data_IF_138209774693
#
_entry.id   IF_138209774693
#
_cell.length_a   1.000
_cell.length_b   1.000
_cell.length_c   1.000
_cell.angle_alpha   90.00
_cell.angle_beta   90.00
_cell.angle_gamma   90.00
#
_symmetry.space_group_name_H-M   'P 1'
#
loop_
_entity.id
_entity.type
_entity.pdbx_description
1 polymer ?
#
# COMPACT_ATOMS: atom_id res chain seq x y z
N UNK A 1 -16.66 -27.81 20.89
CA UNK A 1 -15.34 -27.10 20.06
C UNK A 1 -14.59 -26.33 20.97
N UNK A 2 -13.28 -26.61 21.55
CA UNK A 2 -12.70 -26.13 22.27
C UNK A 2 -11.52 -24.65 21.78
N UNK A 3 -12.05 -23.19 21.17
CA UNK A 3 -10.98 -22.82 20.69
C UNK A 3 -10.53 -21.88 22.02
N UNK A 4 -8.97 -22.28 21.62
CA UNK A 4 -8.37 -21.01 22.41
C UNK A 4 -8.00 -19.86 21.50
N UNK A 5 -7.55 -18.68 22.26
CA UNK A 5 -7.40 -16.76 21.60
C UNK A 5 -6.61 -16.94 20.50
N UNK A 6 -5.61 -17.65 20.56
CA UNK A 6 -4.41 -18.15 19.88
C UNK A 6 -4.98 -18.70 18.40
N UNK A 7 -6.13 -19.19 17.92
CA UNK A 7 -6.32 -20.21 16.85
C UNK A 7 -6.79 -19.40 16.00
N UNK A 8 -7.39 -18.18 16.29
CA UNK A 8 -7.53 -16.68 15.13
C UNK A 8 -6.97 -16.43 14.19
N UNK A 9 -5.02 -16.40 15.02
CA UNK A 9 -3.93 -16.27 14.37
C UNK A 9 -3.17 -17.45 14.01
N UNK A 10 -3.67 -18.52 13.70
CA UNK A 10 -3.19 -19.58 13.43
C UNK A 10 -2.97 -20.00 12.01
N UNK A 11 -2.13 -19.95 11.15
CA UNK A 11 -2.03 -20.64 9.75
C UNK A 11 -2.64 -21.78 9.47
N UNK A 12 -2.94 -22.46 10.60
CA UNK A 12 -3.75 -23.82 10.78
C UNK A 12 -5.38 -23.31 10.77
N UNK A 13 -5.48 -22.73 11.30
CA UNK A 13 -7.10 -22.59 11.15
C UNK A 13 -7.74 -22.48 9.82
N UNK A 14 -9.22 -23.46 10.07
CA UNK A 14 -9.76 -23.25 8.60
C UNK A 14 -10.84 -22.39 8.55
N UNK A 15 -10.86 -21.53 9.38
CA UNK A 15 -12.38 -20.48 9.35
C UNK A 15 -13.54 -21.28 8.82
N UNK A 16 -13.46 -22.78 8.84
CA UNK A 16 -15.12 -23.12 9.26
C UNK A 16 -15.82 -23.21 10.29
N UNK A 17 -16.99 -23.24 10.03
CA UNK A 17 -17.61 -23.34 11.20
C UNK A 17 -17.86 -24.67 11.99
N UNK A 18 -17.36 -25.79 10.75
CA UNK A 18 -17.78 -27.20 11.39
C UNK A 18 -16.29 -27.76 12.14
N UNK A 19 -15.08 -26.95 11.80
CA UNK A 19 -14.14 -28.03 12.59
C UNK A 19 -13.16 -25.97 12.49
N UNK A 20 -12.46 -26.40 14.02
CA UNK A 20 -11.86 -25.38 14.67
C UNK A 20 -10.33 -25.01 13.79
N UNK A 21 -9.53 -25.93 13.71
CA UNK A 21 -8.58 -26.30 12.61
C UNK A 21 -8.18 -27.61 11.87
N UNK A 22 -6.90 -27.56 10.94
CA UNK A 22 -7.02 -28.38 10.24
C UNK A 22 -6.06 -29.74 10.79
N UNK A 23 -5.94 -29.68 12.30
CA UNK A 23 -5.00 -30.69 12.92
C UNK A 23 -5.94 -30.99 14.02
N UNK A 24 -6.20 -30.06 14.50
CA UNK A 24 -7.24 -30.77 16.06
C UNK A 24 -8.72 -29.74 15.32
N UNK A 25 -9.85 -31.23 14.72
CA UNK A 25 -10.38 -30.60 13.93
C UNK A 25 -11.92 -29.64 15.31
N UNK A 26 -11.58 -30.53 16.41
CA UNK A 26 -12.70 -30.21 17.78
C UNK A 26 -11.73 -29.05 18.54
N UNK A 27 -10.54 -28.72 18.33
CA UNK A 27 -9.81 -27.80 19.23
C UNK A 27 -9.32 -28.81 20.35
N UNK A 28 -8.06 -27.85 20.99
CA UNK A 28 -7.14 -28.50 21.91
C UNK A 28 -7.66 -28.39 23.25
N UNK A 29 -7.84 -28.95 24.51
CA UNK A 29 -7.89 -28.63 26.00
C UNK A 29 -7.12 -27.95 26.59
N UNK A 30 -5.94 -27.87 26.10
CA UNK A 30 -4.96 -27.63 26.67
C UNK A 30 -4.69 -25.86 26.53
N UNK A 31 -4.33 -25.09 27.32
CA UNK A 31 -4.15 -23.43 27.19
C UNK A 31 -3.52 -22.88 26.10
N UNK A 32 -2.59 -23.91 25.83
CA UNK A 32 -1.85 -23.81 24.64
C UNK A 32 -1.52 -24.65 23.47
N UNK A 33 -1.85 -24.35 21.98
CA UNK A 33 -1.68 -25.36 21.45
C UNK A 33 -0.34 -25.68 21.18
N UNK A 34 0.31 -26.97 20.98
CA UNK A 34 1.41 -27.39 20.75
C UNK A 34 1.65 -27.06 18.74
N UNK A 35 1.04 -27.20 18.03
CA UNK A 35 0.93 -27.10 16.90
C UNK A 35 0.72 -25.58 16.58
N UNK A 36 0.72 -24.80 17.35
CA UNK A 36 0.91 -23.47 17.09
C UNK A 36 1.90 -22.78 15.68
N UNK A 37 1.07 -22.63 14.56
CA UNK A 37 1.94 -21.66 13.43
C UNK A 37 1.24 -20.18 13.73
N UNK A 38 1.68 -18.91 13.37
CA UNK A 38 1.61 -17.71 13.38
C UNK A 38 1.09 -17.46 11.96
N UNK A 39 -0.04 -16.91 11.54
CA UNK A 39 -0.68 -16.79 9.82
C UNK A 39 0.12 -15.56 9.52
N UNK A 40 0.85 -15.41 8.62
CA UNK A 40 1.64 -14.07 8.23
C UNK A 40 1.02 -13.13 8.00
N UNK A 41 -0.52 -13.32 7.26
CA UNK A 41 -1.09 -12.72 6.62
C UNK A 41 -1.78 -12.18 8.12
N UNK A 42 -2.42 -12.63 9.27
CA UNK A 42 -2.88 -11.80 10.22
C UNK A 42 -2.06 -11.32 10.85
N UNK A 43 -0.51 -11.47 10.91
CA UNK A 43 0.55 -10.38 11.60
C UNK A 43 0.25 -9.05 10.36
N UNK A 44 0.57 -9.34 9.54
CA UNK A 44 0.42 -7.94 8.98
C UNK A 44 -1.19 -7.16 8.87
N UNK A 45 -2.24 -7.87 9.24
CA UNK A 45 -3.22 -6.85 9.57
C UNK A 45 -3.21 -6.50 11.14
N UNK A 46 -2.05 -7.13 12.20
CA UNK A 46 -2.04 -6.47 12.70
C UNK A 46 -0.86 -5.13 13.06
N UNK A 47 -0.08 -5.01 11.36
CA UNK A 47 0.24 -3.48 11.06
C UNK A 47 -0.83 -2.47 10.30
N UNK A 48 -1.93 -3.01 10.53
CA UNK A 48 -3.56 -1.94 9.81
C UNK A 48 -3.61 -1.26 10.55
N UNK A 49 -2.96 -0.45 11.16
CA UNK A 49 -3.39 1.22 11.33
C UNK A 49 -2.52 1.93 12.57
N UNK A 50 -0.94 1.37 12.19
CA UNK A 50 0.16 2.07 12.62
C UNK A 50 0.05 3.59 12.98
N UNK A 51 -0.74 4.43 14.06
CA UNK A 51 -0.89 5.87 13.87
C UNK A 51 0.63 6.65 13.85
N UNK A 52 0.22 7.51 12.49
CA UNK A 52 1.17 8.49 12.26
C UNK A 52 0.57 9.83 13.00
N UNK A 53 1.41 10.70 13.34
CA UNK A 53 1.57 11.92 13.83
C UNK A 53 1.38 12.93 12.24
N UNK A 54 0.24 14.26 12.73
CA UNK A 54 0.00 14.82 11.81
C UNK A 54 1.06 15.59 11.18
N UNK A 55 1.49 15.27 9.32
CA UNK A 55 2.68 15.51 9.26
C UNK A 55 3.80 14.01 9.00
N UNK A 56 3.71 13.13 9.24
CA UNK A 56 4.56 12.21 9.26
C UNK A 56 3.90 10.99 8.52
N UNK A 57 4.60 9.82 8.23
CA UNK A 57 4.39 8.80 7.47
C UNK A 57 5.57 7.95 7.61
N UNK A 58 4.89 6.96 7.71
CA UNK A 58 5.49 5.54 7.80
C UNK A 58 6.18 4.98 6.59
N UNK A 59 7.44 4.75 5.70
CA UNK A 59 8.15 3.65 5.46
C UNK A 59 8.64 3.02 5.50
N UNK A 60 8.50 1.41 5.15
CA UNK A 60 8.80 0.34 6.17
C UNK A 60 8.74 0.55 7.57
N UNK A 61 9.66 0.35 8.54
CA UNK A 61 9.81 0.51 9.64
C UNK A 61 10.58 2.16 10.67
N UNK A 62 10.40 3.06 9.35
CA UNK A 62 11.17 4.10 9.36
C UNK A 62 9.80 5.32 9.58
N UNK A 63 9.70 6.03 10.77
CA UNK A 63 8.51 7.74 10.44
C UNK A 63 9.42 8.39 9.97
N UNK A 64 8.96 9.39 8.76
CA UNK A 64 9.07 10.13 7.66
C UNK A 64 8.30 11.23 7.94
N UNK A 65 9.17 12.56 8.27
CA UNK A 65 8.01 13.79 7.66
C UNK A 65 7.53 13.55 6.47
N UNK A 66 6.23 14.19 6.52
CA UNK A 66 5.76 14.44 5.25
C UNK A 66 6.67 15.41 4.19
N UNK A 67 7.56 15.16 3.13
CA UNK A 67 7.94 16.02 2.29
C UNK A 67 7.08 17.39 2.42
N UNK A 68 7.69 18.37 3.13
CA UNK A 68 6.55 19.87 2.62
C UNK A 68 6.28 19.83 0.91
N UNK A 69 5.20 19.08 0.73
CA UNK A 69 4.76 19.38 -0.34
C UNK A 69 4.04 20.63 -0.83
N UNK A 70 4.47 21.79 -1.39
CA UNK A 70 3.50 23.23 -1.68
C UNK A 70 2.35 23.15 -2.43
N UNK A 71 2.15 21.44 -2.75
CA UNK A 71 0.56 21.31 -3.18
C UNK A 71 -0.19 20.85 -2.84
N UNK A 72 -1.40 21.13 -2.56
CA UNK A 72 -3.06 20.15 -1.78
C UNK A 72 -3.11 19.09 -2.19
N UNK A 73 -2.98 18.07 -1.52
CA UNK A 73 -3.40 16.79 -2.20
C UNK A 73 -4.65 16.88 -3.34
N UNK A 74 -4.89 17.75 -3.48
CA UNK A 74 -5.99 17.84 -4.54
C UNK A 74 -5.15 18.58 -6.27
N UNK A 75 -4.22 19.35 -5.54
CA UNK A 75 -3.13 19.84 -6.81
C UNK A 75 -2.73 18.60 -7.09
N UNK A 76 -2.16 17.62 -5.95
CA UNK A 76 -0.97 16.44 -6.42
C UNK A 76 -1.72 15.76 -7.33
N UNK A 77 -2.86 15.10 -7.13
CA UNK A 77 -4.01 14.47 -7.82
C UNK A 77 -4.00 15.17 -9.10
N UNK A 78 -4.54 16.10 -9.27
CA UNK A 78 -4.07 16.89 -10.86
C UNK A 78 -2.72 16.39 -11.39
N UNK A 79 -1.65 16.84 -11.04
CA UNK A 79 -0.69 16.49 -11.29
C UNK A 79 -0.28 14.99 -11.49
N UNK A 80 -0.63 14.19 -11.09
CA UNK A 80 -0.77 12.45 -11.49
C UNK A 80 -1.31 12.97 -12.33
N UNK A 81 -2.20 13.30 -12.88
CA UNK A 81 -3.34 13.15 -13.94
C UNK A 81 -3.10 14.06 -15.46
N UNK A 82 -2.48 14.77 -14.94
CA UNK A 82 -2.29 15.89 -16.27
C UNK A 82 -0.38 15.69 -16.79
N UNK A 83 -0.02 15.48 -16.08
CA UNK A 83 1.61 15.74 -16.24
C UNK A 83 1.93 14.30 -16.85
N UNK A 84 2.86 15.04 -18.18
CA UNK A 84 3.56 14.24 -18.96
C UNK A 84 4.33 12.90 -18.48
N UNK A 85 5.11 13.40 -17.55
CA UNK A 85 5.95 12.08 -17.00
C UNK A 85 5.42 10.99 -16.40
N UNK A 86 3.93 11.50 -15.89
CA UNK A 86 3.02 10.32 -15.58
C UNK A 86 2.51 9.79 -16.61
N UNK A 87 1.79 10.45 -17.67
CA UNK A 87 0.67 9.98 -18.34
C UNK A 87 1.15 9.48 -19.82
N UNK A 88 2.55 10.48 -19.74
CA UNK A 88 3.08 10.30 -21.48
C UNK A 88 2.15 10.85 -22.10
N UNK A 89 1.29 11.95 -21.94
CA UNK A 89 0.51 12.69 -22.88
C UNK A 89 0.44 13.79 -22.29
N UNK A 90 0.39 14.91 -23.38
CA UNK A 90 0.69 16.33 -23.29
C UNK A 90 -0.59 17.21 -23.00
N UNK A 91 -0.91 17.97 -21.79
CA UNK A 91 -2.35 18.40 -21.58
C UNK A 91 -3.24 18.69 -22.26
N UNK A 92 -2.23 19.53 -23.02
CA UNK A 92 -2.94 20.71 -24.24
C UNK A 92 -3.11 20.23 -25.51
N UNK A 93 -2.32 19.25 -26.08
CA UNK A 93 -2.27 19.02 -27.41
C UNK A 93 -2.62 17.36 -27.92
N UNK A 94 -2.29 16.88 -26.83
CA UNK A 94 -2.84 15.21 -26.33
C UNK A 94 -1.64 14.43 -27.43
N UNK A 95 -0.58 15.41 -27.06
CA UNK A 95 0.66 14.39 -28.21
C UNK A 95 1.04 13.15 -27.44
N UNK A 96 1.21 11.82 -27.78
CA UNK A 96 1.60 11.18 -26.79
C UNK A 96 2.93 10.79 -27.12
N UNK A 97 4.31 11.06 -25.63
CA UNK A 97 5.80 11.40 -25.96
C UNK A 97 5.86 9.80 -25.66
N UNK A 98 6.67 9.32 -27.17
CA UNK A 98 7.31 8.22 -27.15
C UNK A 98 8.01 8.17 -26.86
N UNK A 99 9.15 9.19 -26.33
CA UNK A 99 10.28 9.01 -25.88
C UNK A 99 10.76 8.46 -24.32
N UNK A 100 10.81 7.33 -24.24
CA UNK A 100 11.93 6.34 -22.76
C UNK A 100 13.38 6.41 -23.20
N UNK A 101 14.20 6.68 -22.17
CA UNK A 101 14.13 7.85 -20.60
C UNK A 101 13.60 9.30 -21.15
N UNK A 102 13.09 9.80 -20.05
CA UNK A 102 12.44 11.36 -20.31
C UNK A 102 13.57 12.15 -20.40
N UNK A 103 13.80 13.05 -20.73
CA UNK A 103 14.92 14.16 -21.13
C UNK A 103 14.72 14.77 -20.00
N UNK A 104 16.53 14.84 -19.86
CA UNK A 104 16.99 16.33 -18.71
C UNK A 104 16.63 16.60 -18.74
N UNK A 105 16.40 17.31 -19.75
CA UNK A 105 15.70 19.11 -20.13
C UNK A 105 14.45 19.36 -19.48
N UNK A 106 13.91 20.46 -19.66
CA UNK A 106 12.20 20.90 -19.01
C UNK A 106 11.17 20.17 -20.04
N UNK A 107 10.41 19.31 -19.44
CA UNK A 107 9.22 19.00 -20.06
C UNK A 107 8.70 19.71 -21.07
N UNK A 108 9.24 19.70 -22.50
CA UNK A 108 8.47 20.38 -23.22
C UNK A 108 7.32 19.70 -24.50
N UNK A 109 6.48 19.93 -24.43
CA UNK A 109 5.90 19.83 -25.40
C UNK A 109 6.35 19.68 -27.16
N UNK A 110 6.70 19.22 -28.19
CA UNK A 110 7.08 19.12 -29.35
C UNK A 110 6.50 20.14 -30.43
N UNK A 111 4.91 19.77 -30.31
CA UNK A 111 3.72 20.20 -30.82
C UNK A 111 3.46 21.63 -30.64
N UNK A 112 2.59 21.23 -29.36
CA UNK A 112 2.30 22.97 -29.04
C UNK A 112 3.31 23.82 -27.93
N UNK A 113 4.18 23.58 -27.49
CA UNK A 113 5.24 23.84 -26.83
C UNK A 113 4.56 23.84 -25.27
N UNK A 114 3.75 23.32 -24.65
CA UNK A 114 3.95 23.21 -23.84
C UNK A 114 4.75 23.14 -22.51
N UNK A 115 4.77 24.17 -21.43
CA UNK A 115 5.91 23.13 -20.54
C UNK A 115 5.64 23.63 -19.10
N UNK A 116 5.85 22.56 -18.03
CA UNK A 116 6.27 22.82 -16.63
C UNK A 116 6.27 24.30 -16.69
N UNK A 117 5.79 24.70 -15.86
CA UNK A 117 5.81 26.32 -14.74
C UNK A 117 6.41 25.79 -13.37
N UNK A 118 7.54 26.08 -13.00
CA UNK A 118 7.85 26.06 -12.15
C UNK A 118 6.86 26.44 -10.10
#
# INVERSE_FOLDING_TARGET
MSKIPDCDRCLLYTHQIYFVCAVHPEGVETEKCPDFRPDPETAIESDRELWSPVGYSWYGDELMPNRLCRYTREEQEKILDTHPFFTGICPDCKHIFTTSPAPREPWQCPECGWREKD
#
